data_IF_739374080584
#
_entry.id   IF_739374080584
#
_cell.length_a   1.000
_cell.length_b   1.000
_cell.length_c   1.000
_cell.angle_alpha   90.00
_cell.angle_beta   90.00
_cell.angle_gamma   90.00
#
_symmetry.space_group_name_H-M   'P 1'
#
loop_
_entity.id
_entity.type
_entity.pdbx_description
1 polymer ?
#
# COMPACT_ATOMS: atom_id res chain seq x y z
N UNK A 1 13.70 7.95 20.76
CA UNK A 1 11.81 7.70 20.46
C UNK A 1 11.84 7.75 19.31
N UNK A 2 11.38 6.62 18.56
CA UNK A 2 10.69 6.84 16.99
C UNK A 2 9.73 6.74 16.63
N UNK A 3 9.37 7.80 15.79
CA UNK A 3 8.07 8.62 14.98
C UNK A 3 8.09 8.33 13.98
N UNK A 4 6.81 7.32 13.66
CA UNK A 4 6.40 7.22 11.93
C UNK A 4 5.55 8.16 11.24
N UNK A 5 5.86 8.69 10.57
CA UNK A 5 4.96 9.81 9.61
C UNK A 5 4.45 9.69 8.33
N UNK A 6 3.56 9.95 8.03
CA UNK A 6 2.86 9.70 5.97
C UNK A 6 2.21 11.38 6.07
N UNK A 7 2.29 12.01 4.94
CA UNK A 7 1.40 13.07 4.75
C UNK A 7 1.07 13.76 5.83
N UNK A 8 1.95 13.90 6.94
CA UNK A 8 1.42 14.63 8.17
C UNK A 8 0.71 13.86 9.17
N UNK A 9 0.37 12.60 8.90
CA UNK A 9 -0.33 11.65 9.64
C UNK A 9 0.73 10.95 10.32
N UNK A 10 0.68 10.96 12.43
CA UNK A 10 1.45 10.08 12.75
C UNK A 10 0.95 9.25 13.05
N UNK A 11 1.47 7.69 12.75
CA UNK A 11 1.41 6.73 12.69
C UNK A 11 1.40 5.85 14.30
N UNK A 12 2.62 5.97 14.62
CA UNK A 12 3.23 6.09 15.95
C UNK A 12 4.50 6.89 16.68
N UNK A 13 4.51 7.12 17.70
CA UNK A 13 5.64 7.53 18.29
C UNK A 13 5.78 7.10 19.92
N UNK A 14 6.95 6.25 20.02
CA UNK A 14 7.45 5.62 21.22
C UNK A 14 8.79 4.74 20.96
N UNK A 15 8.72 3.79 21.75
CA UNK A 15 9.81 2.94 21.99
C UNK A 15 9.62 1.65 21.56
N UNK A 16 10.34 1.09 21.09
CA UNK A 16 11.15 -0.66 20.76
C UNK A 16 9.95 -1.12 22.15
N UNK A 17 9.34 -2.29 21.91
CA UNK A 17 8.44 -2.83 23.21
C UNK A 17 8.86 -4.43 22.61
N UNK A 18 8.80 -5.81 23.84
CA UNK A 18 8.73 -6.68 23.62
C UNK A 18 7.66 -7.62 23.27
N UNK A 19 6.70 -6.74 22.59
CA UNK A 19 4.87 -7.36 22.06
C UNK A 19 4.67 -6.43 21.50
N UNK A 20 3.97 -7.03 20.36
CA UNK A 20 3.24 -5.80 19.35
C UNK A 20 2.15 -5.00 20.14
N UNK A 21 2.29 -3.66 19.68
CA UNK A 21 1.75 -2.77 19.73
C UNK A 21 0.80 -1.90 18.94
N UNK A 22 -0.45 -2.33 19.67
CA UNK A 22 -1.80 -1.54 18.69
C UNK A 22 -1.72 -0.21 18.39
N UNK A 23 -1.84 0.14 17.28
CA UNK A 23 -1.28 1.98 17.30
C UNK A 23 -3.13 2.64 16.94
N UNK A 24 -4.27 1.49 17.20
CA UNK A 24 -5.40 2.50 17.37
C UNK A 24 -6.07 4.01 17.96
N UNK A 25 -4.88 4.48 18.64
CA UNK A 25 -4.88 5.88 19.43
C UNK A 25 -3.87 6.97 18.37
N UNK A 26 -3.26 6.49 17.54
CA UNK A 26 -2.79 7.00 16.29
C UNK A 26 -3.04 7.37 14.86
N UNK A 27 -4.28 6.34 14.60
CA UNK A 27 -5.03 6.87 14.00
C UNK A 27 -4.72 6.18 12.21
N UNK A 28 -5.46 4.58 12.10
CA UNK A 28 -6.36 4.17 11.14
C UNK A 28 -6.82 3.00 11.39
N UNK A 29 -7.42 2.52 11.89
CA UNK A 29 -7.35 1.01 12.59
C UNK A 29 -6.89 0.03 13.10
N UNK A 30 -7.44 -1.48 13.61
CA UNK A 30 -6.48 -2.48 13.92
C UNK A 30 -5.75 -2.71 13.00
N UNK A 31 -5.41 -2.24 11.81
CA UNK A 31 -3.92 -2.67 10.88
C UNK A 31 -3.07 -2.20 10.90
N UNK A 32 -2.84 -1.02 11.55
CA UNK A 32 -1.22 -0.41 12.03
C UNK A 32 -1.15 -1.06 13.29
N UNK A 33 0.60 -1.87 13.50
CA UNK A 33 1.66 -1.88 14.79
C UNK A 33 2.79 -1.90 14.48
N UNK A 34 3.11 -1.56 15.86
CA UNK A 34 4.97 -1.85 15.52
C UNK A 34 5.22 -3.19 16.29
N UNK A 35 6.55 -3.83 15.29
CA UNK A 35 6.38 -4.76 14.95
C UNK A 35 7.04 -5.12 16.54
N UNK A 36 7.02 -6.47 17.65
CA UNK A 36 8.05 -6.73 18.62
C UNK A 36 9.41 -7.20 18.48
N UNK A 37 10.17 -6.30 19.64
CA UNK A 37 11.29 -6.41 19.33
C UNK A 37 11.89 -5.44 18.23
N UNK A 38 11.15 -4.56 17.72
CA UNK A 38 11.56 -3.49 16.76
C UNK A 38 10.68 -2.38 16.71
N UNK A 39 10.92 -1.46 15.98
CA UNK A 39 10.60 -0.11 15.49
C UNK A 39 9.84 0.01 14.32
N UNK A 40 9.97 -1.09 13.44
CA UNK A 40 9.02 -1.16 12.44
C UNK A 40 7.46 -1.01 12.43
N UNK A 41 7.14 0.08 11.30
CA UNK A 41 5.50 0.01 11.67
C UNK A 41 5.28 -1.50 10.32
N UNK A 42 4.24 -2.06 11.24
CA UNK A 42 3.83 -3.13 10.78
C UNK A 42 2.00 -2.27 9.82
N UNK A 43 1.99 -2.85 8.80
CA UNK A 43 1.01 -2.44 8.32
C UNK A 43 0.28 -3.97 7.55
N UNK A 44 -1.33 -4.29 8.38
CA UNK A 44 -1.70 -5.46 7.94
C UNK A 44 -2.83 -5.25 6.99
N UNK A 45 -3.69 -6.84 6.36
CA UNK A 45 -4.51 -6.27 5.07
C UNK A 45 -4.44 -4.67 4.21
N UNK A 46 -3.11 -4.66 3.94
CA UNK A 46 -2.59 -3.61 2.72
C UNK A 46 -3.73 -3.19 1.57
N UNK A 47 -3.90 -2.11 1.17
CA UNK A 47 -4.87 -1.42 0.12
C UNK A 47 -3.50 -0.77 -0.63
N UNK A 48 -3.96 -0.52 -2.43
CA UNK A 48 -3.44 0.50 -3.39
C UNK A 48 -3.21 1.92 -2.74
N UNK A 49 -4.59 2.50 -1.54
CA UNK A 49 -3.98 3.78 -0.77
C UNK A 49 -2.95 3.76 0.02
N UNK A 50 -2.31 2.51 0.59
CA UNK A 50 -1.16 2.57 1.39
C UNK A 50 0.35 3.09 1.01
N UNK A 51 0.09 3.02 -0.59
CA UNK A 51 0.93 3.55 -1.28
C UNK A 51 1.56 4.79 -1.31
N UNK A 52 2.93 5.73 -0.91
CA UNK A 52 3.29 6.40 -0.66
C UNK A 52 4.68 6.47 0.14
N UNK A 53 4.98 8.09 0.36
CA UNK A 53 6.28 8.23 1.39
C UNK A 53 5.82 7.95 2.93
N UNK A 54 6.66 7.11 3.60
CA UNK A 54 6.81 6.93 5.04
C UNK A 54 7.99 7.48 5.53
N UNK A 55 8.23 8.65 6.96
CA UNK A 55 9.04 8.75 7.38
C UNK A 55 9.44 8.25 8.76
N UNK A 56 10.21 7.46 8.77
CA UNK A 56 11.04 7.40 10.31
C UNK A 56 11.84 8.45 10.60
N UNK A 57 11.40 8.73 11.90
CA UNK A 57 12.22 9.99 12.75
C UNK A 57 12.83 8.95 13.78
N UNK A 58 13.67 9.37 14.54
CA UNK A 58 14.24 9.55 15.94
C UNK A 58 14.71 10.74 16.31
N UNK A 59 13.59 10.77 17.47
CA UNK A 59 13.99 11.91 17.80
C UNK A 59 14.42 11.83 19.51
N UNK A 60 15.78 12.56 18.40
CA UNK A 60 16.70 13.30 20.09
C UNK A 60 17.02 14.65 19.53
N UNK A 61 18.48 15.33 20.17
CA UNK A 61 18.53 16.77 20.15
C UNK A 61 18.84 16.61 18.48
N UNK A 62 19.49 16.42 17.95
CA UNK A 62 19.57 16.37 16.51
C UNK A 62 18.98 15.37 15.46
N UNK A 63 17.49 15.53 15.29
CA UNK A 63 16.83 14.16 14.36
C UNK A 63 17.08 13.99 13.65
N UNK A 64 17.42 12.46 13.49
CA UNK A 64 17.55 12.02 11.85
C UNK A 64 16.18 11.19 11.77
N UNK A 65 16.02 11.40 10.49
CA UNK A 65 15.01 10.66 9.55
C UNK A 65 15.32 9.90 8.48
N UNK A 66 14.91 9.00 7.91
CA UNK A 66 14.77 8.11 7.24
C UNK A 66 13.17 7.68 6.32
N UNK A 67 13.27 8.04 4.67
CA UNK A 67 12.44 8.43 3.99
C UNK A 67 12.18 6.44 3.24
N UNK A 68 10.95 6.13 3.61
CA UNK A 68 10.52 4.90 2.80
C UNK A 68 9.12 4.65 2.05
N UNK A 69 9.61 4.67 0.74
CA UNK A 69 8.66 4.58 -0.61
C UNK A 69 7.90 3.43 -0.52
N UNK A 70 7.03 3.27 -0.24
CA UNK A 70 6.20 2.11 -0.34
C UNK A 70 5.16 2.19 -1.51
N UNK A 71 5.48 0.97 -2.51
CA UNK A 71 4.73 1.21 -3.82
C UNK A 71 3.98 -0.56 -3.81
N UNK A 72 2.79 -0.26 -3.53
CA UNK A 72 1.76 -1.38 -3.03
C UNK A 72 1.63 -1.92 -4.88
N UNK A 73 2.21 -2.92 -5.15
CA UNK A 73 1.77 -3.47 -6.78
C UNK A 73 0.18 -4.59 -6.84
N UNK A 74 -0.25 -4.61 -7.50
CA UNK A 74 -1.60 -5.21 -8.19
C UNK A 74 -1.04 -5.78 -9.33
N UNK A 75 -1.44 -7.17 -9.21
CA UNK A 75 -1.24 -8.24 -10.23
C UNK A 75 -2.09 -7.65 -11.56
N UNK A 76 -2.24 -7.45 -12.71
CA UNK A 76 -3.00 -7.57 -14.08
C UNK A 76 -3.62 -8.91 -13.93
N UNK A 77 -5.16 -8.43 -14.35
CA UNK A 77 -6.61 -8.88 -14.19
C UNK A 77 -7.40 -8.38 -15.75
N UNK A 78 -7.60 -9.81 -16.33
CA UNK A 78 -8.73 -9.22 -17.35
C UNK A 78 -10.19 -8.80 -16.62
N UNK A 79 -10.30 -7.65 -16.72
CA UNK A 79 -12.10 -7.03 -16.38
C UNK A 79 -12.83 -7.56 -17.28
N UNK A 80 -12.31 -7.63 -18.55
CA UNK A 80 -13.36 -7.59 -19.80
C UNK A 80 -12.64 -7.81 -20.90
N UNK A 81 -13.36 -9.15 -21.92
CA UNK A 81 -13.02 -9.39 -23.32
C UNK A 81 -14.06 -9.39 -23.93
N UNK A 82 -14.04 -8.67 -24.72
CA UNK A 82 -14.79 -8.62 -25.83
C UNK A 82 -14.58 -8.54 -27.69
N UNK A 83 -15.36 -8.82 -28.41
CA UNK A 83 -14.96 -9.34 -29.60
C UNK A 83 -16.50 -8.54 -30.77
N UNK A 84 -15.99 -7.75 -31.52
CA UNK A 84 -17.16 -7.17 -32.95
C UNK A 84 -18.23 -8.15 -32.76
N UNK A 85 -19.39 -7.73 -32.54
CA UNK A 85 -20.80 -8.56 -32.54
C UNK A 85 -20.50 -9.92 -32.21
N UNK A 86 -20.25 -9.65 -30.85
CA UNK A 86 -19.80 -11.02 -30.01
C UNK A 86 -19.45 -12.09 -31.02
N UNK A 87 -18.64 -12.14 -32.10
CA UNK A 87 -18.22 -12.77 -32.75
C UNK A 87 -18.60 -13.46 -33.56
N UNK A 88 -20.13 -12.44 -33.80
CA UNK A 88 -20.37 -13.01 -35.10
C UNK A 88 -20.57 -12.20 -36.26
N UNK A 89 -19.92 -13.00 -37.33
CA UNK A 89 -19.72 -11.43 -38.61
C UNK A 89 -19.26 -13.08 -39.89
N UNK A 90 -19.76 -12.25 -40.97
CA UNK A 90 -19.52 -12.62 -42.06
C UNK A 90 -18.01 -13.83 -42.63
N UNK A 91 -17.81 -13.98 -43.02
CA UNK A 91 -16.57 -14.71 -43.38
C UNK A 91 -15.72 -13.41 -44.39
N UNK A 92 -14.97 -13.33 -44.61
CA UNK A 92 -13.94 -12.11 -44.74
C UNK A 92 -14.51 -10.83 -44.10
N UNK A 93 -14.75 -10.68 -43.10
CA UNK A 93 -15.10 -9.33 -42.29
C UNK A 93 -13.76 -9.66 -41.38
N UNK A 94 -13.39 -8.18 -41.08
CA UNK A 94 -12.65 -7.60 -39.54
C UNK A 94 -13.41 -8.20 -38.18
N UNK A 95 -12.23 -8.32 -37.68
CA UNK A 95 -12.49 -9.17 -36.57
C UNK A 95 -11.61 -8.23 -35.47
N UNK A 96 -12.37 -7.47 -34.04
CA UNK A 96 -11.67 -6.72 -33.73
C UNK A 96 -12.24 -7.58 -32.47
N UNK A 97 -10.66 -7.83 -31.50
CA UNK A 97 -11.08 -8.29 -30.13
C UNK A 97 -10.11 -7.52 -29.19
N UNK A 98 -11.09 -7.03 -28.60
CA UNK A 98 -10.54 -6.50 -27.00
C UNK A 98 -10.27 -6.95 -25.71
N UNK A 99 -9.57 -6.68 -25.08
CA UNK A 99 -9.36 -7.07 -23.54
C UNK A 99 -8.80 -5.58 -22.55
N UNK A 100 -10.15 -5.55 -21.82
CA UNK A 100 -9.87 -4.60 -20.67
C UNK A 100 -9.13 -5.02 -19.30
N UNK A 101 -7.51 -4.65 -18.67
CA UNK A 101 -7.00 -4.85 -18.41
C UNK A 101 -6.76 -3.45 -16.85
N UNK A 102 -7.00 -3.99 -15.55
CA UNK A 102 -7.00 -3.99 -14.68
C UNK A 102 -5.24 -3.77 -14.01
N UNK A 103 -4.49 -3.19 -13.69
CA UNK A 103 -3.44 -3.32 -12.73
C UNK A 103 -2.59 -2.17 -12.11
N UNK A 104 -1.66 -2.42 -10.93
CA UNK A 104 -0.59 -1.54 -10.58
C UNK A 104 0.91 -2.53 -10.86
N UNK A 105 1.93 -1.78 -11.56
CA UNK A 105 2.94 -2.25 -11.46
C UNK A 105 4.26 -1.25 -10.41
#
# INVERSE_FOLDING_TARGET
VVQWTRNNTNYFIGTQKSYEQDLSSYSAGDRFSIAANSTDLLIRDVRPSDSGLYTCEVLQVDPVKIQHNLAILESPRIVKFTATDNGQLLEGSDLLLTCDVTGSP
#
